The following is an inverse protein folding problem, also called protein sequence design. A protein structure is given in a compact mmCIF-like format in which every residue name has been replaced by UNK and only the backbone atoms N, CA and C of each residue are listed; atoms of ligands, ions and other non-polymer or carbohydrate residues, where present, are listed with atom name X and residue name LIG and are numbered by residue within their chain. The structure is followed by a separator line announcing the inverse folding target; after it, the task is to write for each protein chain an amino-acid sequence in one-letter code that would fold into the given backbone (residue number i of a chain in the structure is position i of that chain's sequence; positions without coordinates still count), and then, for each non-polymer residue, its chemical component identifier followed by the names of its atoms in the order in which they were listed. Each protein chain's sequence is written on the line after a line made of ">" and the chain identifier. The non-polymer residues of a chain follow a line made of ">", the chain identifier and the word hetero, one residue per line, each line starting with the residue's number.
data_IF_403924874830
#
_entry.id   IF_403924874830
#
_cell.length_a   1.000
_cell.length_b   1.000
_cell.length_c   1.000
_cell.angle_alpha   90.00
_cell.angle_beta   90.00
_cell.angle_gamma   90.00
#
_symmetry.space_group_name_H-M   'P 1'
#
loop_
_entity.id
_entity.type
_entity.pdbx_description
1 polymer ?
#
# COMPACT_ATOMS: atom_id res chain seq x y z
N UNK A 1 24.69 6.90 -2.36
CA UNK A 1 23.45 6.84 -1.15
C UNK A 1 22.94 5.39 -0.89
N UNK A 2 22.11 4.90 0.04
CA UNK A 2 21.23 3.66 0.07
C UNK A 2 20.01 3.81 0.98
N UNK A 3 19.48 3.58 -0.03
CA UNK A 3 17.84 3.44 0.23
C UNK A 3 17.27 1.73 0.26
N UNK A 4 16.09 1.89 1.63
CA UNK A 4 15.45 0.87 1.56
C UNK A 4 14.42 1.32 1.37
N UNK A 5 13.55 0.14 0.64
CA UNK A 5 12.06 0.28 0.06
C UNK A 5 10.94 -0.56 0.70
N UNK A 6 9.71 -0.01 1.56
CA UNK A 6 8.88 -0.77 1.59
C UNK A 6 7.63 -0.61 0.83
N UNK A 7 6.38 -1.24 1.10
CA UNK A 7 5.29 -1.50 0.01
C UNK A 7 4.58 -2.51 1.33
N UNK A 8 3.25 -2.42 1.32
CA UNK A 8 2.41 -3.47 1.56
C UNK A 8 2.33 -4.11 3.19
N UNK A 9 2.89 -2.45 3.69
CA UNK A 9 3.21 -2.85 5.41
C UNK A 9 2.35 -3.56 5.99
N UNK A 10 1.18 -3.10 6.29
CA UNK A 10 -0.03 -3.54 7.00
C UNK A 10 0.00 -4.23 8.16
N UNK A 11 0.44 -3.29 9.18
CA UNK A 11 0.42 -3.62 10.46
C UNK A 11 1.51 -3.82 10.91
N UNK A 12 2.67 -3.78 10.51
CA UNK A 12 3.90 -4.62 10.64
C UNK A 12 4.77 -3.62 11.35
N UNK A 13 4.35 -3.30 12.98
CA UNK A 13 5.32 -1.98 13.11
C UNK A 13 6.57 -3.01 13.66
N UNK A 14 6.70 -3.76 14.00
CA UNK A 14 8.00 -4.45 14.93
C UNK A 14 9.47 -4.47 13.58
N UNK A 15 8.85 -4.66 12.21
CA UNK A 15 9.19 -5.05 10.99
C UNK A 15 9.93 -3.38 10.89
N UNK A 16 8.51 -2.57 10.75
CA UNK A 16 8.77 -1.02 10.18
C UNK A 16 10.12 -0.69 11.05
N UNK A 17 10.00 -0.57 11.90
CA UNK A 17 11.02 0.10 13.18
C UNK A 17 12.75 -0.46 12.47
N UNK A 18 12.77 -1.29 12.07
CA UNK A 18 14.11 -1.67 11.61
C UNK A 18 14.69 -2.02 10.04
N UNK A 19 13.17 -1.50 9.49
CA UNK A 19 13.51 -1.13 7.95
C UNK A 19 14.42 0.07 7.41
N UNK A 20 14.73 0.61 8.47
CA UNK A 20 15.54 1.71 7.95
C UNK A 20 17.55 1.31 8.28
N UNK A 21 17.15 -0.04 8.36
CA UNK A 21 18.44 -0.50 9.60
C UNK A 21 19.49 -0.03 7.97
N UNK A 22 20.67 0.33 8.15
CA UNK A 22 21.47 0.52 7.62
C UNK A 22 21.47 0.59 6.00
N UNK A 23 20.55 1.97 5.77
CA UNK A 23 20.04 2.56 5.27
C UNK A 23 20.26 4.24 5.29
N UNK A 24 20.45 5.24 4.48
CA UNK A 24 19.92 6.48 4.48
C UNK A 24 19.08 7.05 4.82
N UNK A 25 17.99 6.64 4.10
CA UNK A 25 16.57 6.97 3.83
C UNK A 25 15.91 5.54 3.33
N UNK A 26 14.17 5.62 4.51
CA UNK A 26 13.43 4.89 3.63
C UNK A 26 12.49 5.38 2.51
N UNK A 27 11.93 4.69 1.69
CA UNK A 27 11.06 5.23 0.54
C UNK A 27 9.51 3.84 1.02
N UNK A 28 8.75 5.01 1.54
CA UNK A 28 7.39 4.02 1.80
C UNK A 28 6.23 4.22 0.81
N UNK A 29 6.06 3.06 -0.05
CA UNK A 29 4.97 2.83 -0.92
C UNK A 29 3.39 2.67 -0.96
N UNK A 30 3.41 2.99 0.42
CA UNK A 30 2.43 2.99 0.94
C UNK A 30 1.48 1.40 1.31
N UNK A 31 0.05 1.47 1.48
CA UNK A 31 -0.80 0.49 2.35
C UNK A 31 0.02 -0.05 3.85
N UNK A 32 -0.35 0.85 4.77
CA UNK A 32 0.17 1.09 6.12
C UNK A 32 -0.86 0.26 6.60
N UNK A 33 -2.03 0.16 6.69
CA UNK A 33 -3.12 -0.30 7.06
C UNK A 33 -3.42 -1.43 7.22
N UNK A 34 -3.41 -2.56 7.91
CA UNK A 34 -3.99 -4.01 8.19
C UNK A 34 -5.94 -3.86 8.43
N UNK A 35 -6.63 -3.85 7.40
CA UNK A 35 -7.70 -4.35 7.73
C UNK A 35 -8.55 -5.41 7.67
N UNK A 36 -7.87 -6.28 7.36
CA UNK A 36 -8.36 -7.92 7.21
C UNK A 36 -7.04 -9.24 6.94
N UNK A 37 -5.93 -9.58 7.80
CA UNK A 37 -5.22 -11.03 7.59
C UNK A 37 -6.31 -12.23 7.17
N UNK A 38 -5.82 -12.55 6.30
CA UNK A 38 -5.98 -13.95 5.41
C UNK A 38 -5.23 -14.97 5.92
N UNK A 39 -4.52 -14.59 6.51
CA UNK A 39 -3.00 -15.83 7.18
C UNK A 39 -3.46 -16.02 8.46
N UNK A 40 -3.50 -15.04 9.15
CA UNK A 40 -3.49 -15.08 10.67
C UNK A 40 -4.77 -14.02 11.16
N UNK A 41 -6.19 -14.95 11.20
CA UNK A 41 -7.44 -14.31 11.84
C UNK A 41 -7.61 -13.41 12.67
N UNK A 42 -6.49 -13.58 14.27
CA UNK A 42 -6.29 -12.97 14.99
C UNK A 42 -5.90 -11.00 14.83
N UNK A 43 -5.19 -11.26 13.59
CA UNK A 43 -4.72 -9.52 13.24
C UNK A 43 -5.77 -8.63 12.55
N UNK A 44 -5.02 -7.52 12.58
CA UNK A 44 -6.29 -6.46 11.90
C UNK A 44 -7.35 -5.87 12.21
N UNK A 45 -7.71 -4.79 11.67
CA UNK A 45 -8.63 -4.05 12.19
C UNK A 45 -10.09 -4.70 12.37
N UNK A 46 -10.36 -5.82 11.69
CA UNK A 46 -11.66 -6.41 11.97
C UNK A 46 -11.51 -7.76 12.91
N UNK A 47 -10.35 -8.20 13.33
CA UNK A 47 -10.31 -9.06 14.20
C UNK A 47 -9.74 -8.01 15.71
N UNK A 48 -9.62 -7.08 15.91
CA UNK A 48 -9.63 -6.50 16.75
C UNK A 48 -11.33 -6.10 16.87
N UNK A 49 -12.04 -5.66 16.23
CA UNK A 49 -13.66 -5.24 16.08
C UNK A 49 -14.52 -6.76 16.41
N UNK A 50 -14.09 -7.57 15.88
CA UNK A 50 -15.11 -8.82 15.80
C UNK A 50 -14.41 -10.21 16.30
N UNK A 51 -13.51 -10.14 17.23
CA UNK A 51 -12.72 -11.34 17.20
C UNK A 51 -12.05 -12.44 16.21
N UNK A 52 -10.88 -12.84 16.72
CA UNK A 52 -10.83 -13.78 15.72
C UNK A 52 -11.64 -14.94 15.21
N UNK A 53 -12.32 -15.62 15.86
CA UNK A 53 -13.19 -16.23 15.39
C UNK A 53 -14.27 -15.78 13.93
N UNK A 54 -14.61 -14.86 14.61
CA UNK A 54 -15.84 -14.07 13.46
C UNK A 54 -14.71 -13.61 12.22
N UNK A 55 -13.66 -13.47 12.64
CA UNK A 55 -12.72 -13.09 11.28
C UNK A 55 -12.52 -14.24 10.85
N UNK A 56 -11.96 -15.63 11.23
CA UNK A 56 -11.54 -16.72 10.60
C UNK A 56 -12.77 -17.26 9.94
N UNK A 57 -14.06 -17.29 9.86
CA UNK A 57 -15.49 -17.40 9.63
C UNK A 57 -16.06 -16.59 8.63
N UNK A 58 -15.49 -14.96 8.55
CA UNK A 58 -15.41 -14.06 7.52
C UNK A 58 -14.30 -14.87 6.54
N UNK A 59 -13.36 -14.54 6.66
CA UNK A 59 -11.82 -14.84 5.37
C UNK A 59 -12.43 -16.17 4.89
N UNK A 60 -12.94 -17.92 5.56
CA UNK A 60 -13.51 -19.00 4.97
C UNK A 60 -14.49 -18.54 3.91
N UNK A 61 -15.76 -17.77 4.49
CA UNK A 61 -16.67 -17.45 3.16
C UNK A 61 -16.28 -16.84 2.15
N UNK A 62 -15.05 -15.85 2.40
CA UNK A 62 -14.46 -15.31 1.34
C UNK A 62 -13.48 -15.92 0.26
N UNK A 63 -12.67 -17.06 0.96
CA UNK A 63 -12.19 -17.98 0.53
C UNK A 63 -12.94 -18.98 -0.39
N UNK A 64 -13.97 -19.19 0.18
CA UNK A 64 -14.82 -20.07 -0.65
C UNK A 64 -15.54 -19.24 -1.94
N UNK A 65 -15.61 -18.33 -1.78
CA UNK A 65 -16.58 -17.43 -3.07
C UNK A 65 -17.80 -16.93 -2.65
N UNK A 66 -18.23 -17.71 -1.27
CA UNK A 66 -19.39 -17.10 -1.03
C UNK A 66 -19.43 -15.59 -0.27
N UNK A 67 -19.31 -14.66 -1.08
CA UNK A 67 -19.64 -13.23 -0.88
C UNK A 67 -20.92 -12.76 -0.25
N UNK A 68 -21.59 -12.71 -0.50
CA UNK A 68 -23.48 -12.80 -0.52
C UNK A 68 -23.51 -12.88 1.40
N UNK A 69 -23.07 -14.25 1.97
CA UNK A 69 -22.98 -14.99 2.98
C UNK A 69 -21.79 -13.56 3.51
N UNK A 70 -20.56 -13.94 3.20
CA UNK A 70 -19.83 -13.26 3.64
C UNK A 70 -20.35 -11.72 4.21
N UNK A 71 -21.09 -11.21 3.25
CA UNK A 71 -21.52 -9.60 3.40
C UNK A 71 -22.43 -9.89 4.32
N UNK A 72 -23.25 -10.44 4.40
CA UNK A 72 -24.97 -10.30 5.45
C UNK A 72 -23.80 -10.86 6.78
N UNK A 73 -23.09 -12.03 6.92
CA UNK A 73 -21.95 -12.13 8.03
C UNK A 73 -21.24 -11.12 8.96
N UNK A 74 -21.15 -10.14 8.06
CA UNK A 74 -20.27 -9.23 8.40
C UNK A 74 -21.13 -7.86 8.88
N UNK A 75 -22.39 -7.78 8.56
CA UNK A 75 -23.32 -7.22 8.56
C UNK A 75 -23.90 -6.85 9.62
N UNK A 76 -24.28 -8.19 10.01
CA UNK A 76 -24.28 -8.69 11.68
C UNK A 76 -23.44 -8.29 12.83
N UNK A 77 -22.15 -8.67 12.96
CA UNK A 77 -21.16 -8.39 13.71
C UNK A 77 -20.94 -7.05 13.73
N UNK A 78 -20.99 -5.74 12.97
CA UNK A 78 -21.18 -4.19 12.49
C UNK A 78 -22.94 -4.19 13.55
N UNK A 79 -24.01 -4.47 13.39
CA UNK A 79 -24.68 -3.91 14.13
C UNK A 79 -24.50 -4.01 15.25
N UNK A 80 -23.87 -5.45 15.89
CA UNK A 80 -23.49 -6.06 17.44
C UNK A 80 -22.68 -4.79 17.44
N UNK A 81 -21.25 -4.73 16.73
CA UNK A 81 -20.60 -3.98 17.78
C UNK A 81 -21.15 -2.39 17.33
N UNK A 82 -22.07 -1.81 17.24
CA UNK A 82 -22.70 -0.45 17.23
C UNK A 82 -23.33 -0.32 17.95
N UNK A 83 -24.23 -1.18 18.27
CA UNK A 83 -24.88 -1.54 19.85
C UNK A 83 -24.05 -1.53 21.21
N UNK A 84 -23.13 -2.53 20.99
CA UNK A 84 -22.16 -2.99 22.18
C UNK A 84 -21.50 -1.30 22.88
N UNK A 85 -20.85 -1.02 21.58
CA UNK A 85 -19.78 0.85 21.60
C UNK A 85 -20.41 1.65 21.69
N UNK A 86 -21.53 1.75 21.55
CA UNK A 86 -22.43 2.94 21.66
C UNK A 86 -22.40 4.31 20.75
N UNK A 87 -21.17 3.63 19.11
CA UNK A 87 -20.93 4.29 17.77
C UNK A 87 -21.66 3.78 17.00
N UNK A 88 -21.36 4.85 16.02
CA UNK A 88 -21.58 4.20 14.49
C UNK A 88 -20.40 3.73 14.21
N UNK A 89 -20.51 2.73 12.95
CA UNK A 89 -19.49 2.19 12.15
C UNK A 89 -18.39 2.68 11.58
N UNK A 90 -18.69 4.30 11.26
CA UNK A 90 -17.36 5.03 10.74
C UNK A 90 -16.48 5.36 11.88
N UNK A 91 -17.03 5.79 13.01
CA UNK A 91 -16.46 6.28 14.31
C UNK A 91 -15.50 5.22 14.94
N UNK A 92 -15.91 4.11 14.74
CA UNK A 92 -15.59 2.38 14.74
C UNK A 92 -13.97 2.72 14.32
N UNK A 93 -14.31 2.40 13.08
CA UNK A 93 -13.27 2.42 11.83
C UNK A 93 -12.28 2.84 11.80
N UNK A 94 -13.02 4.44 11.92
CA UNK A 94 -11.77 5.51 12.30
C UNK A 94 -10.75 5.56 13.37
N UNK A 95 -10.92 4.98 14.74
CA UNK A 95 -10.47 4.96 15.53
C UNK A 95 -9.46 4.00 15.65
N UNK A 96 -9.81 2.32 14.86
CA UNK A 96 -8.72 1.60 14.67
C UNK A 96 -7.19 1.69 13.32
N UNK A 97 -8.27 2.77 12.49
CA UNK A 97 -7.27 3.19 11.55
C UNK A 97 -6.05 4.33 12.65
N UNK A 98 -6.49 5.07 12.51
CA UNK A 98 -5.85 5.72 13.83
C UNK A 98 -4.81 5.30 14.66
N UNK A 99 -5.25 4.11 14.96
CA UNK A 99 -4.54 3.33 16.44
C UNK A 99 -3.47 2.87 15.75
N UNK A 100 -3.80 2.19 14.60
CA UNK A 100 -2.58 1.73 13.72
C UNK A 100 -1.54 2.65 13.04
N UNK A 101 -1.80 3.84 13.35
CA UNK A 101 -0.80 4.91 12.17
C UNK A 101 -0.24 5.61 13.13
N UNK A 102 -0.50 6.06 14.59
CA UNK A 102 0.17 6.37 15.70
C UNK A 102 1.09 5.54 16.01
N UNK A 103 0.92 3.84 16.24
CA UNK A 103 2.10 2.56 16.19
C UNK A 103 3.03 3.35 14.88
N UNK A 104 2.58 2.75 13.98
CA UNK A 104 3.34 2.79 12.43
C UNK A 104 3.75 3.91 12.48
N UNK A 105 3.81 5.46 12.57
CA UNK A 105 4.33 6.75 12.49
C UNK A 105 5.39 7.00 13.73
N UNK A 106 5.02 6.44 14.58
CA UNK A 106 6.16 6.03 15.56
C UNK A 106 6.96 4.86 15.20
N UNK A 107 6.93 3.92 15.12
CA UNK A 107 7.92 3.33 14.49
C UNK A 107 8.60 3.12 13.20
N UNK A 108 8.03 4.33 12.46
CA UNK A 108 8.64 4.35 11.21
C UNK A 108 10.20 5.22 11.39
N UNK A 109 10.92 4.71 9.88
CA UNK A 109 12.66 5.61 10.59
C UNK A 109 12.48 6.57 10.13
N UNK A 110 13.22 7.08 10.26
CA UNK A 110 13.40 8.82 9.53
C UNK A 110 15.03 8.73 8.89
N UNK A 111 15.59 9.72 8.03
CA UNK A 111 14.27 10.30 6.91
C UNK A 111 12.94 9.10 6.52
N UNK A 112 12.36 9.29 6.25
CA UNK A 112 11.37 9.15 5.22
C UNK A 112 10.54 9.48 3.90
N UNK A 113 10.86 8.98 2.57
CA UNK A 113 9.83 9.74 1.77
C UNK A 113 8.58 8.78 1.71
N UNK A 114 7.04 8.96 1.82
CA UNK A 114 6.00 8.67 1.81
C UNK A 114 5.17 9.02 0.76
N UNK A 115 4.38 7.73 -0.01
CA UNK A 115 3.04 8.27 -0.59
C UNK A 115 2.17 6.91 -0.15
N UNK A 116 0.82 7.18 -0.23
CA UNK A 116 -0.22 6.21 0.03
C UNK A 116 -0.36 4.95 -0.84
N UNK A 117 -0.71 4.13 -0.62
CA UNK A 117 -1.17 2.95 -0.80
C UNK A 117 -2.57 2.89 -1.14
N UNK A 118 -3.41 1.94 -1.89
CA UNK A 118 -5.12 1.99 -2.00
C UNK A 118 -5.95 1.68 -0.75
N UNK A 119 -5.05 1.41 0.00
CA UNK A 119 -5.92 0.92 1.77
C UNK A 119 -6.01 2.44 2.61
N UNK A 120 -4.48 3.06 2.38
CA UNK A 120 -4.62 4.05 3.22
C UNK A 120 -5.73 5.19 3.29
N UNK A 121 -5.52 6.40 4.23
CA UNK A 121 -6.46 7.21 4.24
C UNK A 121 -5.55 8.49 4.86
N UNK A 122 -5.47 9.21 3.63
CA UNK A 122 -4.54 10.34 3.73
C UNK A 122 -4.76 11.52 4.52
N UNK A 123 -6.07 11.81 4.42
CA UNK A 123 -6.47 12.88 5.36
C UNK A 123 -5.77 12.27 7.21
N UNK A 124 -6.01 11.45 7.46
CA UNK A 124 -5.10 11.24 8.77
C UNK A 124 -3.73 11.24 8.50
N UNK A 125 -2.83 11.15 7.91
CA UNK A 125 -1.55 10.85 8.30
C UNK A 125 -0.83 12.28 8.43
N UNK A 126 -1.37 13.33 8.02
CA UNK A 126 -0.79 14.82 8.62
C UNK A 126 -0.80 14.88 10.90
N UNK A 127 -1.48 14.10 11.07
CA UNK A 127 -1.81 13.97 12.46
C UNK A 127 -0.72 13.28 13.07
N UNK A 128 0.15 12.38 12.22
CA UNK A 128 1.30 11.54 12.99
C UNK A 128 2.36 11.80 12.07
N UNK A 129 2.59 12.52 11.04
CA UNK A 129 4.04 13.11 11.07
C UNK A 129 4.85 13.14 11.98
N UNK A 130 6.14 12.89 11.38
CA UNK A 130 7.37 13.17 12.22
C UNK A 130 8.25 14.15 12.32
N UNK A 131 9.66 15.18 12.45
CA UNK A 131 10.01 15.23 11.76
C UNK A 131 11.14 14.53 10.61
N UNK A 132 11.17 15.05 9.30
CA UNK A 132 12.16 14.01 8.51
C UNK A 132 10.79 13.09 7.60
N UNK A 133 10.05 12.91 7.93
CA UNK A 133 8.90 12.57 7.07
C UNK A 133 8.25 13.40 6.20
N UNK A 134 8.61 12.89 5.29
CA UNK A 134 7.99 13.66 3.48
C UNK A 134 6.94 13.22 2.73
N UNK A 135 5.77 13.25 2.45
CA UNK A 135 4.50 13.09 2.20
C UNK A 135 4.78 13.63 0.57
N UNK A 136 4.62 12.83 -0.57
CA UNK A 136 4.65 12.56 -1.56
C UNK A 136 3.68 12.20 -2.43
N UNK A 137 2.80 12.87 -3.48
CA UNK A 137 1.71 12.30 -4.14
C UNK A 137 1.59 13.43 -5.58
N UNK A 138 2.10 12.63 -6.21
CA UNK A 138 2.20 13.67 -8.06
C UNK A 138 3.04 14.31 -7.78
N UNK A 139 4.27 14.08 -6.61
CA UNK A 139 5.38 15.16 -6.34
C UNK A 139 6.86 14.70 -6.72
N UNK A 140 7.70 15.74 -7.15
CA UNK A 140 9.37 15.10 -7.63
C UNK A 140 9.89 15.75 -6.23
N UNK A 141 10.82 15.22 -5.80
CA UNK A 141 11.79 15.75 -5.19
C UNK A 141 13.35 14.82 -5.62
N UNK A 142 14.70 15.68 -5.26
CA UNK A 142 15.82 15.74 -5.17
C UNK A 142 16.57 14.87 -4.18
N UNK A 143 16.36 13.40 -4.15
CA UNK A 143 17.10 12.64 -3.00
C UNK A 143 18.83 12.30 -3.73
N UNK A 144 19.79 13.06 -2.91
CA UNK A 144 21.34 12.66 -3.14
C UNK A 144 21.17 12.95 -5.08
N UNK A 145 20.95 13.97 -5.15
CA UNK A 145 20.76 14.22 -7.01
C UNK A 145 20.29 13.46 -7.80
N UNK A 146 19.56 12.26 -7.52
CA UNK A 146 18.42 11.60 -8.28
C UNK A 146 17.15 12.20 -8.15
N UNK A 147 16.47 12.11 -8.99
CA UNK A 147 15.39 13.08 -9.10
C UNK A 147 14.04 12.16 -9.36
N UNK A 148 13.52 11.80 -7.69
CA UNK A 148 12.65 10.87 -7.68
C UNK A 148 11.00 11.09 -7.71
N UNK A 149 10.18 10.73 -8.50
CA UNK A 149 8.79 10.91 -8.52
C UNK A 149 7.91 10.16 -7.32
N UNK A 150 6.99 10.25 -7.05
CA UNK A 150 6.43 9.50 -6.24
C UNK A 150 4.49 9.87 -6.56
N UNK A 151 3.76 8.89 -6.39
CA UNK A 151 2.60 8.94 -7.28
C UNK A 151 1.78 7.51 -5.88
N UNK A 152 0.75 7.93 -5.21
CA UNK A 152 0.20 6.91 -4.53
C UNK A 152 -1.61 7.03 -4.86
N UNK A 153 -2.02 5.94 -4.11
CA UNK A 153 -3.43 5.48 -4.22
C UNK A 153 -3.19 3.85 -5.47
N UNK A 154 -4.57 3.77 -5.08
CA UNK A 154 -5.02 2.90 -6.36
C UNK A 154 -5.88 3.01 -7.44
N UNK A 155 -6.15 2.28 -8.50
CA UNK A 155 -7.51 2.44 -9.46
C UNK A 155 -8.66 2.26 -9.03
N UNK A 156 -9.93 2.68 -8.97
CA UNK A 156 -11.54 2.01 -9.20
C UNK A 156 -11.62 0.87 -8.70
N UNK A 157 -11.63 0.03 -8.15
CA UNK A 157 -11.62 -1.47 -7.79
C UNK A 157 -13.18 -1.86 -7.54
N UNK A 158 -14.01 -3.08 -7.61
CA UNK A 158 -14.95 -3.73 -6.83
C UNK A 158 -14.77 -4.04 -5.21
N UNK A 159 -13.52 -3.52 -4.79
CA UNK A 159 -13.43 -3.70 -3.22
C UNK A 159 -13.17 -2.20 -2.83
N UNK A 160 -13.50 -1.20 -3.48
CA UNK A 160 -14.14 -0.03 -2.83
C UNK A 160 -12.92 0.54 -1.81
N UNK A 161 -11.52 0.56 -1.60
CA UNK A 161 -10.67 0.66 -0.79
C UNK A 161 -10.41 2.62 -0.66
N UNK A 162 -10.08 2.97 0.78
CA UNK A 162 -10.26 4.05 1.11
C UNK A 162 -9.32 5.46 0.07
N UNK A 163 -8.52 4.60 -0.75
CA UNK A 163 -7.55 5.58 -1.31
C UNK A 163 -8.05 4.94 -3.02
N UNK A 164 -8.92 5.08 -3.66
CA UNK A 164 -9.06 4.75 -4.93
C UNK A 164 -9.12 5.54 -5.57
N UNK A 165 -8.76 6.26 -6.62
CA UNK A 165 -8.71 7.40 -7.45
C UNK A 165 -9.21 6.80 -9.19
N UNK A 166 -9.85 7.82 -9.93
CA UNK A 166 -10.28 7.54 -11.37
C UNK A 166 -9.02 7.25 -12.12
N UNK A 167 -9.13 6.91 -13.30
CA UNK A 167 -7.92 7.00 -13.97
C UNK A 167 -7.34 7.61 -14.51
N UNK A 168 -7.82 8.83 -15.22
CA UNK A 168 -7.83 10.30 -15.51
C UNK A 168 -6.55 11.18 -14.32
N UNK A 169 -7.42 11.12 -12.78
CA UNK A 169 -7.15 11.58 -11.73
C UNK A 169 -5.32 11.07 -11.69
N UNK A 170 -5.66 9.74 -11.74
CA UNK A 170 -4.40 8.93 -11.51
C UNK A 170 -3.18 9.48 -12.76
N UNK A 171 -3.89 9.42 -14.27
CA UNK A 171 -2.39 10.41 -15.03
C UNK A 171 -2.66 11.27 -14.98
N UNK A 172 -3.35 12.41 -14.21
CA UNK A 172 -2.58 13.71 -14.23
C UNK A 172 -1.84 13.59 -12.68
N UNK A 173 -1.47 13.12 -11.78
CA UNK A 173 -0.34 13.15 -10.93
C UNK A 173 0.73 12.54 -12.30
N UNK A 174 0.88 11.49 -12.64
CA UNK A 174 1.92 10.89 -13.07
C UNK A 174 2.35 12.04 -14.41
N UNK A 175 1.35 12.78 -14.61
CA UNK A 175 1.74 13.53 -15.51
C UNK A 175 2.65 14.91 -15.40
N UNK A 176 2.62 14.80 -13.80
CA UNK A 176 3.31 16.29 -13.01
C UNK A 176 4.63 15.75 -12.87
N UNK A 177 4.64 14.61 -12.41
CA UNK A 177 6.04 14.13 -12.37
C UNK A 177 7.10 14.62 -13.31
N UNK A 178 6.78 14.72 -14.32
CA UNK A 178 8.11 15.25 -15.69
C UNK A 178 8.79 13.97 -15.63
N UNK A 179 10.14 14.31 -16.42
CA UNK A 179 11.11 13.56 -16.39
C UNK A 179 11.93 13.10 -14.63
N UNK A 180 12.12 12.10 -14.76
CA UNK A 180 12.64 11.69 -13.20
C UNK A 180 13.55 10.09 -13.59
N UNK A 181 14.09 10.37 -12.78
CA UNK A 181 15.44 9.15 -12.51
C UNK A 181 14.79 7.80 -11.85
N UNK A 182 13.72 7.57 -10.70
CA UNK A 182 12.92 7.16 -10.25
C UNK A 182 11.85 7.18 -10.31
N UNK A 183 10.81 6.30 -10.91
CA UNK A 183 9.21 6.42 -10.40
C UNK A 183 8.95 5.57 -8.86
N UNK A 184 8.41 6.15 -8.07
CA UNK A 184 7.99 5.39 -6.67
C UNK A 184 6.64 5.76 -7.05
N UNK A 185 5.68 4.18 -7.11
CA UNK A 185 4.24 4.26 -7.47
C UNK A 185 3.89 2.87 -5.93
N UNK A 186 2.56 2.48 -5.75
CA UNK A 186 2.07 1.90 -4.83
C UNK A 186 1.55 1.18 -6.01
N UNK A 187 1.06 1.13 -7.19
CA UNK A 187 0.31 0.04 -7.92
C UNK A 187 1.68 -0.33 -9.59
N UNK A 188 1.41 -1.14 -9.87
CA UNK A 188 2.47 -1.64 -11.05
C UNK A 188 1.92 -0.80 -12.49
N UNK A 189 2.67 -0.91 -13.51
CA UNK A 189 2.69 -0.51 -14.76
C UNK A 189 1.56 -1.02 -14.85
N UNK A 190 0.65 -1.08 -16.12
CA UNK A 190 -0.45 -2.45 -16.55
C UNK A 190 0.57 -3.11 -17.24
N UNK A 191 1.07 -4.38 -17.33
CA UNK A 191 1.58 -5.15 -17.39
C UNK A 191 1.38 -6.67 -17.10
N UNK A 192 0.22 -7.54 -17.92
CA UNK A 192 0.18 -8.78 -17.07
C UNK A 192 0.93 -10.04 -16.03
N UNK A 193 2.57 -9.64 -16.14
CA UNK A 193 3.09 -10.25 -15.81
C UNK A 193 3.55 -9.62 -14.21
N UNK A 194 3.08 -7.93 -14.27
CA UNK A 194 3.09 -7.41 -13.06
C UNK A 194 2.28 -7.61 -12.37
N UNK A 195 0.75 -7.73 -13.09
CA UNK A 195 -0.54 -7.12 -12.42
C UNK A 195 -0.93 -8.92 -12.16
N UNK A 196 -0.62 -10.05 -12.55
CA UNK A 196 -1.47 -11.14 -12.01
C UNK A 196 -0.64 -11.61 -10.66
N UNK A 197 -1.73 -11.69 -9.86
CA UNK A 197 -1.66 -11.95 -8.45
C UNK A 197 -1.30 -13.83 -8.99
N UNK A 198 -0.46 -14.88 -8.52
CA UNK A 198 -0.36 -16.18 -8.66
C UNK A 198 -1.06 -17.17 -7.43
N UNK A 199 -1.24 -16.25 -6.22
CA UNK A 199 -1.79 -17.20 -5.27
C UNK A 199 -3.73 -16.35 -5.19
N UNK A 200 -4.47 -15.37 -5.58
CA UNK A 200 -5.47 -14.83 -5.40
C UNK A 200 -5.75 -15.30 -6.80
N UNK A 201 -4.79 -15.57 -7.63
CA UNK A 201 -5.22 -15.95 -9.43
C UNK A 201 -6.39 -15.22 -9.96
N UNK A 202 -6.07 -13.80 -10.30
CA UNK A 202 -6.68 -12.96 -10.56
C UNK A 202 -5.63 -12.14 -11.14
N UNK A 203 -5.70 -10.93 -12.34
CA UNK A 203 -5.33 -9.54 -11.89
C UNK A 203 -5.56 -8.79 -11.56
N UNK A 204 -4.95 -7.91 -10.73
CA UNK A 204 -4.97 -6.49 -10.21
C UNK A 204 -4.84 -5.64 -10.94
N UNK A 205 -5.33 -4.56 -10.15
CA UNK A 205 -5.71 -2.85 -11.31
C UNK A 205 -3.51 -2.44 -11.16
N UNK A 206 -3.15 -2.49 -12.50
CA UNK A 206 -2.34 -1.68 -12.71
C UNK A 206 -2.18 -0.39 -13.42
N UNK A 207 -1.47 0.67 -13.55
CA UNK A 207 -1.59 1.97 -14.46
C UNK A 207 -1.42 2.04 -15.65
N UNK A 208 -2.09 2.31 -16.92
CA UNK A 208 -1.67 2.55 -18.07
C UNK A 208 -1.40 3.88 -18.48
N UNK A 209 -0.86 4.93 -17.32
CA UNK A 209 -0.63 6.15 -16.77
C UNK A 209 1.09 6.35 -16.77
N UNK A 210 1.52 5.55 -15.59
CA UNK A 210 2.65 4.59 -15.57
C UNK A 210 3.33 3.90 -16.68
N UNK A 211 2.92 2.84 -17.05
CA UNK A 211 3.37 2.49 -18.60
C UNK A 211 3.25 3.07 -19.77
N UNK A 212 2.97 4.49 -19.95
CA UNK A 212 2.81 5.08 -21.12
C UNK A 212 4.00 5.78 -20.71
N UNK A 213 3.82 6.56 -19.41
CA UNK A 213 5.21 7.49 -18.83
C UNK A 213 6.57 6.82 -19.18
N UNK A 214 6.25 5.61 -18.70
CA UNK A 214 7.74 4.42 -18.62
C UNK A 214 8.22 4.48 -20.03
N UNK A 215 7.13 4.50 -21.05
CA UNK A 215 8.02 4.27 -22.68
C UNK A 215 8.04 5.39 -23.21
N UNK A 216 7.51 6.83 -22.43
CA UNK A 216 8.16 7.96 -22.95
C UNK A 216 9.26 8.40 -22.37
N UNK A 217 9.55 8.27 -21.06
CA UNK A 217 10.70 9.18 -20.00
C UNK A 217 11.59 8.18 -20.15
N UNK A 218 11.48 7.15 -19.92
CA UNK A 218 12.58 5.72 -19.56
C UNK A 218 13.18 6.22 -18.19
N UNK A 219 12.36 6.37 -17.59
CA UNK A 219 12.93 6.04 -16.14
C UNK A 219 13.81 5.14 -15.48
N UNK A 220 15.20 5.27 -15.04
CA UNK A 220 16.28 4.30 -14.25
C UNK A 220 15.52 3.16 -14.10
N UNK A 221 14.58 3.24 -12.90
CA UNK A 221 13.55 2.31 -12.37
C UNK A 221 12.70 2.76 -12.15
N UNK A 222 11.37 1.84 -11.66
CA UNK A 222 10.43 2.30 -11.40
C UNK A 222 10.00 0.88 -10.32
N UNK A 223 9.64 1.59 -9.11
CA UNK A 223 9.49 0.63 -7.71
C UNK A 223 7.73 0.97 -7.44
N UNK A 224 7.36 -0.11 -6.95
CA UNK A 224 6.12 0.20 -6.68
C UNK A 224 5.60 -1.75 -5.71
N UNK A 225 4.52 -1.67 -5.36
CA UNK A 225 4.03 -2.93 -4.17
C UNK A 225 2.68 -3.48 -4.94
N UNK A 226 1.65 -3.24 -4.00
CA UNK A 226 0.24 -3.65 -4.43
C UNK A 226 -0.42 -5.15 -4.75
N UNK A 227 0.72 -5.39 -5.47
CA UNK A 227 0.43 -7.24 -6.03
C UNK A 227 1.21 -8.23 -5.22
N UNK A 228 0.75 -8.74 -4.27
CA UNK A 228 1.48 -9.18 -3.34
C UNK A 228 2.57 -10.80 -3.59
N UNK A 229 1.89 -11.40 -4.50
CA UNK A 229 2.52 -12.59 -5.25
C UNK A 229 2.46 -12.15 -6.55
N UNK A 230 2.80 -11.34 -7.19
CA UNK A 230 2.94 -11.33 -8.71
C UNK A 230 4.00 -12.31 -9.68
N UNK A 231 3.46 -12.42 -11.09
CA UNK A 231 3.90 -14.32 -11.49
C UNK A 231 5.04 -13.25 -11.93
N UNK A 232 5.94 -12.05 -12.27
CA UNK A 232 7.02 -11.50 -12.23
C UNK A 232 7.19 -10.46 -11.66
N UNK A 233 8.36 -10.27 -10.41
CA UNK A 233 8.74 -9.74 -9.43
C UNK A 233 9.60 -8.27 -10.25
N UNK A 234 9.61 -8.86 -11.70
CA UNK A 234 10.46 -7.64 -12.33
C UNK A 234 10.24 -7.79 -13.52
N UNK A 235 10.11 -6.63 -14.38
CA UNK A 235 9.71 -6.40 -15.56
C UNK A 235 10.94 -5.60 -16.37
N UNK A 236 11.13 -5.49 -17.74
CA UNK A 236 12.20 -4.49 -18.32
C UNK A 236 10.99 -3.63 -19.76
N UNK A 237 11.11 -2.60 -19.07
CA UNK A 237 9.73 -1.34 -20.32
C UNK A 237 11.33 -0.78 -21.13
N UNK A 238 12.16 -1.18 -22.59
CA UNK A 238 12.52 -0.11 -22.69
C UNK A 238 14.24 -0.65 -21.77
N UNK A 239 14.74 0.12 -21.53
CA UNK A 239 16.02 0.73 -20.24
C UNK A 239 15.28 0.81 -19.18
N UNK A 240 14.59 1.22 -18.72
CA UNK A 240 13.72 1.48 -17.81
C UNK A 240 13.32 -0.43 -16.93
N UNK A 241 13.77 -0.38 -15.80
CA UNK A 241 13.79 -1.49 -14.72
C UNK A 241 12.71 -1.46 -13.81
N UNK A 242 11.47 -2.11 -14.10
CA UNK A 242 10.31 -1.90 -12.99
C UNK A 242 10.60 -3.35 -11.85
N UNK A 243 10.29 -2.51 -10.59
CA UNK A 243 10.44 -3.77 -9.80
C UNK A 243 9.10 -4.27 -8.93
N UNK A 244 9.11 -4.92 -8.57
CA UNK A 244 7.81 -4.90 -7.34
C UNK A 244 8.82 -5.09 -6.14
N UNK A 245 8.35 -4.21 -5.58
CA UNK A 245 9.63 -4.17 -3.69
C UNK A 245 8.99 -5.18 -3.32
N UNK A 246 8.26 -6.12 -3.32
CA UNK A 246 7.57 -7.09 -2.32
C UNK A 246 6.44 -6.93 -1.20
N UNK A 247 5.73 -7.74 -0.78
CA UNK A 247 4.78 -7.64 0.30
C UNK A 247 6.13 -8.01 1.49
N UNK A 248 5.82 -6.36 2.08
CA UNK A 248 6.89 -5.89 3.28
C UNK A 248 5.91 -7.19 4.71
N UNK A 249 4.94 -6.97 4.36
CA UNK A 249 4.12 -7.81 5.85
C UNK A 249 5.09 -9.16 5.96
N UNK A 250 4.53 -9.94 4.62
CA UNK A 250 5.18 -11.25 4.88
C UNK A 250 6.67 -11.31 4.88
N UNK A 251 7.26 -10.55 4.19
CA UNK A 251 8.43 -11.14 4.49
C UNK A 251 9.67 -10.60 5.22
N UNK A 252 9.01 -8.83 6.15
CA UNK A 252 10.43 -8.36 7.28
C UNK A 252 10.68 -7.61 6.62
N UNK A 253 11.31 -7.67 5.43
CA UNK A 253 12.39 -7.13 4.49
C UNK A 253 12.33 -6.19 3.63
N UNK A 254 13.10 -4.78 4.06
CA UNK A 254 12.65 -4.00 2.99
C UNK A 254 13.90 -4.38 1.47
N UNK A 255 13.61 -3.82 0.57
CA UNK A 255 14.37 -3.72 -0.58
C UNK A 255 15.11 -3.05 -0.35
N UNK A 256 16.36 -3.08 -1.34
CA UNK A 256 17.44 -1.69 -0.99
C UNK A 256 17.71 -1.65 -2.34
N UNK A 257 18.26 -0.21 -2.57
CA UNK A 257 18.95 0.56 -3.76
C UNK A 257 19.56 1.23 -3.21
N UNK A 258 20.68 1.43 -3.90
CA UNK A 258 22.13 2.40 -4.20
C UNK A 258 22.25 3.05 -5.93
N UNK A 259 22.89 3.95 -5.10
CA UNK A 259 23.46 5.11 -6.34
C UNK A 259 24.37 5.62 -5.60
#
# INVERSE_FOLDING_TARGET
>A
MRVNVVSDVHGSVDALARAGDGADALFCLGDLVLYLDYADSSQGIFANLFGAENTARFVELRTAGHFAEARAWASGLWDDAVVREGRDRHSLMESQIREQYAQLFAAMPTPAYLTYGNVDVPSFWRDYLRPGHTVLDGEVVDVDGMRVGFVGGGLISPMNTPYEIDEETFATKVSALGEVDILCAHIPPALPELTYDVVARRFEFGSRAILDHVRETQPRLVLFGHVHQPLAARARIGRTECVNVGHFRAGGQPFSITW
#
